data_IF_858558000258
#
_entry.id   IF_858558000258
#
_cell.length_a   1.000
_cell.length_b   1.000
_cell.length_c   1.000
_cell.angle_alpha   90.00
_cell.angle_beta   90.00
_cell.angle_gamma   90.00
#
_symmetry.space_group_name_H-M   'P 1'
#
loop_
_entity.id
_entity.type
_entity.pdbx_description
1 polymer ?
#
# COMPACT_ATOMS: atom_id res chain seq x y z
N UNK A 1 -15.18 7.89 4.80
CA UNK A 1 -13.55 9.09 5.31
C UNK A 1 -12.87 7.73 4.72
N UNK A 2 -12.30 8.12 3.33
CA UNK A 2 -11.11 7.54 3.16
C UNK A 2 -9.86 7.60 3.66
N UNK A 3 -9.03 6.27 3.57
CA UNK A 3 -7.78 6.40 4.43
C UNK A 3 -6.46 7.22 3.49
N UNK A 4 -6.00 7.83 4.63
CA UNK A 4 -5.14 8.43 3.54
C UNK A 4 -3.81 7.87 1.96
N UNK A 5 -3.16 8.67 1.58
CA UNK A 5 -2.67 8.24 0.16
C UNK A 5 -1.29 7.34 1.12
N UNK A 6 -0.78 6.85 0.56
CA UNK A 6 0.43 5.91 1.19
C UNK A 6 1.64 6.87 0.91
N UNK A 7 2.93 6.84 2.08
CA UNK A 7 4.28 7.45 1.53
C UNK A 7 4.93 6.22 0.67
N UNK A 8 5.97 7.26 0.10
CA UNK A 8 6.54 5.97 -1.13
C UNK A 8 8.02 6.57 -0.60
N UNK A 9 9.08 5.60 -0.78
CA UNK A 9 10.38 5.57 -0.45
C UNK A 9 10.87 5.90 -2.19
N UNK A 10 9.77 6.69 -2.70
CA UNK A 10 10.63 8.08 -3.93
C UNK A 10 9.61 9.39 -3.65
N UNK A 11 9.92 10.33 -4.69
CA UNK A 11 9.39 11.60 -3.91
C UNK A 11 8.06 11.24 -4.69
N UNK A 12 6.63 11.72 -4.25
CA UNK A 12 5.72 12.05 -4.87
C UNK A 12 4.81 13.60 -4.91
N UNK A 13 4.21 13.42 -6.18
CA UNK A 13 4.18 15.24 -6.54
C UNK A 13 2.76 15.36 -6.12
N UNK A 14 2.71 16.37 -5.22
CA UNK A 14 1.40 16.93 -4.81
C UNK A 14 1.07 18.01 -5.92
N UNK A 15 -0.20 18.40 -5.82
CA UNK A 15 -1.55 17.97 -5.25
C UNK A 15 -2.00 16.49 -5.68
N UNK A 16 -1.91 16.22 -6.58
CA UNK A 16 -2.25 15.02 -7.95
C UNK A 16 -1.78 13.67 -7.28
N UNK A 17 -0.53 13.38 -6.39
CA UNK A 17 -0.37 12.23 -5.53
C UNK A 17 0.34 11.26 -6.92
N UNK A 18 1.88 11.76 -7.66
CA UNK A 18 1.98 11.21 -8.67
C UNK A 18 3.03 10.93 -8.58
N UNK A 19 3.76 9.78 -8.84
CA UNK A 19 5.20 9.22 -8.86
C UNK A 19 5.33 8.77 -9.79
N UNK A 20 6.69 8.44 -10.02
CA UNK A 20 7.71 8.04 -11.26
C UNK A 20 8.93 6.88 -10.83
N UNK A 21 8.54 5.51 -11.04
CA UNK A 21 9.61 4.82 -11.65
C UNK A 21 10.11 4.23 -12.32
N UNK A 22 11.66 4.70 -12.64
CA UNK A 22 12.27 4.20 -13.34
C UNK A 22 13.00 2.53 -13.17
N UNK A 23 12.49 1.64 -13.91
CA UNK A 23 12.94 0.20 -13.76
C UNK A 23 14.79 0.10 -14.27
N UNK A 24 14.99 0.66 -14.77
CA UNK A 24 16.64 1.00 -14.96
C UNK A 24 17.10 1.58 -14.32
N UNK A 25 16.86 2.33 -13.55
CA UNK A 25 17.25 3.02 -12.11
C UNK A 25 17.06 2.26 -10.94
N UNK A 26 15.82 1.84 -10.80
CA UNK A 26 15.01 1.35 -9.27
C UNK A 26 16.19 -0.16 -9.27
N UNK A 27 16.92 -0.51 -8.11
CA UNK A 27 17.69 -1.43 -7.75
C UNK A 27 16.56 -2.23 -6.63
N UNK A 28 16.01 -1.90 -5.99
CA UNK A 28 15.61 -2.50 -4.98
C UNK A 28 13.29 -2.75 -4.71
N UNK A 29 12.86 -2.81 -4.13
CA UNK A 29 11.46 -2.73 -3.86
C UNK A 29 11.10 -1.41 -3.48
N UNK A 30 9.94 -1.18 -4.19
CA UNK A 30 9.27 0.29 -3.75
C UNK A 30 8.39 -0.01 -2.61
N UNK A 31 8.95 0.59 -1.40
CA UNK A 31 8.10 0.74 -0.18
C UNK A 31 6.96 1.46 -0.10
N UNK A 32 5.61 1.19 0.25
CA UNK A 32 4.92 2.14 0.38
C UNK A 32 4.29 2.06 2.16
N UNK A 33 4.43 3.10 2.50
CA UNK A 33 4.18 3.29 4.06
C UNK A 33 3.34 3.78 4.28
N UNK A 34 2.14 3.29 5.18
CA UNK A 34 1.13 3.41 5.64
C UNK A 34 1.18 4.23 6.74
N UNK A 35 0.01 5.58 6.77
CA UNK A 35 0.17 6.31 7.52
C UNK A 35 -0.46 6.22 8.90
N UNK A 36 0.31 6.84 9.55
CA UNK A 36 -0.24 6.34 11.11
C UNK A 36 -1.62 6.52 11.81
N UNK A 37 -2.17 7.35 11.12
CA UNK A 37 -3.31 7.92 11.45
C UNK A 37 -4.51 7.16 10.48
N UNK A 38 -3.97 6.45 9.42
CA UNK A 38 -4.76 5.62 8.63
C UNK A 38 -5.34 4.40 9.65
N UNK A 39 -7.07 4.71 9.32
CA UNK A 39 -7.85 3.68 10.07
C UNK A 39 -7.66 2.12 9.62
N UNK A 40 -6.96 1.26 10.11
CA UNK A 40 -6.36 -0.42 10.08
C UNK A 40 -7.42 -1.12 10.70
N UNK A 41 -7.62 -2.16 10.44
CA UNK A 41 -8.33 -3.07 11.40
C UNK A 41 -7.31 -3.95 11.88
N UNK A 42 -7.26 -3.42 13.18
CA UNK A 42 -6.17 -4.00 14.38
C UNK A 42 -5.68 -5.31 14.40
N UNK A 43 -6.78 -6.43 14.39
CA UNK A 43 -6.57 -7.80 14.30
C UNK A 43 -6.71 -8.23 12.52
N UNK A 44 -6.67 -7.32 11.87
CA UNK A 44 -6.77 -7.59 9.85
C UNK A 44 -4.83 -7.44 9.63
N UNK A 45 -5.06 -7.78 8.41
CA UNK A 45 -3.65 -7.60 7.93
C UNK A 45 -4.12 -6.55 6.79
N UNK A 46 -2.85 -5.41 6.21
CA UNK A 46 -2.50 -4.98 5.29
C UNK A 46 -1.63 -5.18 4.04
N UNK A 47 -1.42 -4.63 2.70
CA UNK A 47 -0.97 -5.43 1.90
C UNK A 47 -1.02 -4.26 0.81
N UNK A 48 -0.33 -3.77 -0.13
CA UNK A 48 -0.19 -2.99 -1.10
C UNK A 48 -1.17 -3.37 -2.24
N UNK A 49 -1.47 -2.82 -3.20
CA UNK A 49 -2.48 -3.17 -4.36
C UNK A 49 -2.00 -2.44 -5.33
N UNK A 50 -1.83 -2.90 -6.09
CA UNK A 50 -1.89 -2.00 -8.06
C UNK A 50 -3.12 -2.59 -9.16
N UNK A 51 -3.48 -1.46 -9.73
CA UNK A 51 -4.47 -1.63 -10.34
C UNK A 51 -5.51 -0.47 -10.25
N UNK A 52 -6.37 -0.27 -11.27
CA UNK A 52 -7.37 0.73 -11.10
C UNK A 52 -8.66 0.68 -10.61
N UNK A 53 -8.82 -0.65 -10.30
CA UNK A 53 -9.83 -1.26 -8.86
C UNK A 53 -9.60 -1.50 -8.16
N UNK A 54 -9.84 -1.10 -6.74
CA UNK A 54 -9.36 -2.23 -5.31
C UNK A 54 -9.71 -3.30 -5.17
N UNK A 55 -11.27 -3.42 -5.75
CA UNK A 55 -11.64 -4.63 -5.72
C UNK A 55 -11.13 -6.09 -6.36
N UNK A 56 -10.63 -5.90 -7.76
CA UNK A 56 -10.09 -6.82 -8.35
C UNK A 56 -8.95 -6.22 -8.82
N UNK A 57 -7.88 -6.04 -7.66
CA UNK A 57 -6.54 -5.18 -8.67
C UNK A 57 -5.94 -5.86 -9.14
N UNK A 58 -4.88 -5.67 -10.71
CA UNK A 58 -4.12 -6.07 -11.13
C UNK A 58 -3.20 -6.77 -10.29
N UNK A 59 -2.48 -6.80 -9.46
CA UNK A 59 -1.43 -7.19 -8.89
C UNK A 59 -1.78 -7.07 -7.00
N UNK A 60 -1.66 -7.98 -6.28
CA UNK A 60 -2.04 -8.01 -4.19
C UNK A 60 -0.75 -8.03 -4.18
N UNK A 61 -0.20 -7.45 -3.17
CA UNK A 61 1.30 -7.33 -2.15
C UNK A 61 0.75 -8.52 -1.26
N UNK A 62 2.39 -8.79 -0.34
CA UNK A 62 2.31 -9.91 0.51
C UNK A 62 1.50 -9.10 1.92
N UNK A 63 0.32 -9.72 2.41
CA UNK A 63 -0.07 -9.36 3.35
C UNK A 63 0.84 -9.27 5.44
N UNK A 64 1.06 -7.86 5.68
CA UNK A 64 1.21 -7.63 7.27
C UNK A 64 -0.07 -7.49 7.94
N UNK A 65 0.70 -7.80 9.24
CA UNK A 65 -0.59 -7.34 10.30
C UNK A 65 -0.33 -6.29 10.69
N UNK A 66 -1.39 -5.47 10.72
CA UNK A 66 -2.02 -4.15 10.74
C UNK A 66 -1.80 -3.86 12.66
N UNK A 67 -1.89 -4.65 13.21
CA UNK A 67 -1.79 -4.65 14.44
C UNK A 67 -1.08 -5.81 15.42
N UNK A 68 -0.75 -5.86 16.49
CA UNK A 68 -0.39 -6.82 17.41
C UNK A 68 -1.22 -6.86 18.89
N UNK A 69 -1.22 -8.43 19.39
CA UNK A 69 -2.24 -8.59 20.55
C UNK A 69 -1.27 -7.94 21.36
N UNK A 70 -1.72 -7.28 22.46
CA UNK A 70 -1.26 -6.78 23.56
C UNK A 70 -1.95 -7.69 25.00
N UNK A 71 -0.89 -7.98 25.46
CA UNK A 71 -1.61 -9.27 26.95
C UNK A 71 -2.54 -8.28 27.79
N UNK A 72 -1.65 -7.01 28.06
CA UNK A 72 -1.68 -6.05 28.89
C UNK A 72 -2.96 -5.53 28.95
N UNK A 73 -3.29 -5.79 28.12
CA UNK A 73 -4.84 -5.57 27.33
C UNK A 73 -5.74 -5.64 27.08
N UNK A 74 -5.74 -6.68 26.78
CA UNK A 74 -6.18 -7.89 26.43
C UNK A 74 -7.26 -7.75 24.90
N UNK A 75 -5.92 -6.72 24.00
CA UNK A 75 -6.88 -6.26 22.91
C UNK A 75 -5.89 -5.68 21.98
N UNK A 76 -6.24 -5.88 20.89
CA UNK A 76 -5.22 -5.88 19.45
C UNK A 76 -4.78 -4.28 19.26
N UNK A 77 -3.73 -3.76 19.76
CA UNK A 77 -3.42 -2.52 19.01
C UNK A 77 -2.96 -2.56 17.59
N UNK A 78 -3.50 -1.38 16.90
CA UNK A 78 -2.47 -0.51 15.54
C UNK A 78 -1.05 -0.93 15.89
N UNK A 79 -0.63 -1.50 14.67
CA UNK A 79 1.08 -1.08 14.76
C UNK A 79 1.26 0.29 13.67
N UNK A 80 2.61 0.88 14.31
CA UNK A 80 2.31 2.13 13.98
C UNK A 80 3.87 1.74 13.01
N UNK A 81 4.50 2.86 12.07
CA UNK A 81 4.70 3.03 10.71
C UNK A 81 5.06 1.60 10.21
N UNK A 82 3.70 1.02 9.38
CA UNK A 82 3.38 -0.24 9.04
C UNK A 82 4.38 0.37 7.68
N UNK A 83 4.83 -0.77 6.56
CA UNK A 83 5.53 -0.86 5.49
C UNK A 83 4.82 -1.81 5.06
N UNK A 84 4.82 -1.53 3.68
CA UNK A 84 4.22 -2.87 2.67
C UNK A 84 5.60 -2.69 1.20
N UNK A 85 5.76 -4.08 0.59
CA UNK A 85 6.98 -3.89 0.20
C UNK A 85 6.22 -4.24 -1.34
N UNK A 86 6.78 -3.77 -2.57
CA UNK A 86 6.54 -3.81 -4.05
C UNK A 86 7.37 -4.49 -4.91
N UNK A 87 7.87 -5.46 -5.00
CA UNK A 87 8.68 -6.47 -5.62
C UNK A 87 8.84 -5.68 -7.35
N UNK A 88 10.04 -5.58 -7.71
CA UNK A 88 10.34 -4.89 -8.88
C UNK A 88 9.80 -5.74 -10.58
N UNK A 89 9.47 -6.93 -9.79
CA UNK A 89 8.97 -7.88 -10.40
C UNK A 89 7.92 -7.87 -10.81
N UNK A 90 6.69 -7.24 -9.48
CA UNK A 90 5.67 -6.44 -9.69
C UNK A 90 5.46 -5.42 -10.59
N UNK A 91 6.08 -4.45 -10.66
CA UNK A 91 6.25 -3.32 -11.71
C UNK A 91 6.93 -3.30 -12.59
N UNK A 92 7.73 -4.84 -12.80
CA UNK A 92 7.43 -4.97 -14.11
C UNK A 92 6.35 -5.19 -15.27
N UNK A 93 5.28 -5.83 -14.84
CA UNK A 93 4.36 -5.71 -15.56
C UNK A 93 3.72 -5.17 -15.97
N UNK A 94 3.88 -3.71 -15.45
CA UNK A 94 3.01 -2.56 -15.36
C UNK A 94 4.40 -1.43 -16.29
N UNK A 95 5.35 -2.06 -16.88
CA UNK A 95 6.18 -1.23 -17.48
C UNK A 95 5.67 -0.34 -18.85
N UNK A 96 6.37 1.04 -18.60
CA UNK A 96 5.30 1.91 -19.83
C UNK A 96 4.15 2.62 -19.77
N UNK A 97 3.42 1.98 -18.90
CA UNK A 97 1.82 2.59 -18.37
C UNK A 97 2.13 3.10 -16.55
N UNK A 98 0.75 3.55 -16.94
CA UNK A 98 0.34 4.77 -15.52
C UNK A 98 -0.40 3.42 -14.95
N UNK A 99 -0.16 3.13 -13.74
CA UNK A 99 -1.04 2.34 -12.83
C UNK A 99 -1.44 3.32 -11.63
N UNK A 100 -2.37 2.85 -10.50
CA UNK A 100 -2.59 3.17 -9.20
C UNK A 100 -2.47 2.73 -8.04
N UNK A 101 -1.67 2.65 -7.50
CA UNK A 101 -0.80 1.99 -6.16
C UNK A 101 -2.10 2.67 -5.02
N UNK A 102 -2.62 1.53 -4.33
CA UNK A 102 -3.08 1.69 -3.13
C UNK A 102 -2.58 0.64 -2.05
N UNK A 103 -2.98 1.16 -0.56
CA UNK A 103 -2.81 0.07 0.26
C UNK A 103 -4.14 -0.26 0.88
N UNK A 104 -4.93 -1.43 1.07
CA UNK A 104 -5.89 -2.23 1.56
C UNK A 104 -5.60 -2.73 2.78
N UNK A 105 -6.46 -3.02 3.86
CA UNK A 105 -6.90 -3.39 4.85
C UNK A 105 -8.01 -4.26 4.81
N UNK A 106 -7.77 -5.70 5.52
CA UNK A 106 -9.15 -6.34 5.54
C UNK A 106 -9.19 -7.15 6.86
N UNK A 107 -10.25 -6.86 7.58
CA UNK A 107 -10.87 -7.33 8.99
C UNK A 107 -11.22 -9.14 8.44
N UNK A 108 -11.56 -9.71 9.60
CA UNK A 108 -12.06 -10.66 10.04
C UNK A 108 -13.65 -11.18 9.28
N UNK A 109 -14.63 -10.16 8.70
CA UNK A 109 -15.35 -10.13 8.20
C UNK A 109 -15.29 -9.82 6.76
N UNK A 110 -14.16 -10.07 6.19
CA UNK A 110 -13.69 -9.73 4.80
C UNK A 110 -14.37 -8.18 4.58
N UNK A 111 -14.51 -7.67 5.34
CA UNK A 111 -14.79 -6.15 5.12
C UNK A 111 -13.16 -5.30 4.71
N UNK A 112 -13.28 -4.98 3.68
CA UNK A 112 -12.08 -4.09 3.42
C UNK A 112 -11.93 -2.30 2.97
N UNK A 113 -10.46 -1.93 3.62
CA UNK A 113 -10.91 -0.28 3.59
C UNK A 113 -9.79 -0.06 2.19
N UNK A 114 -9.75 0.68 1.96
CA UNK A 114 -8.76 0.83 0.42
C UNK A 114 -8.12 2.69 0.88
N UNK A 115 -7.01 2.84 0.59
CA UNK A 115 -6.77 4.00 0.64
C UNK A 115 -6.97 5.12 -0.31
N UNK A 116 -6.70 6.00 -0.55
CA UNK A 116 -6.82 7.12 -1.67
C UNK A 116 -5.49 6.54 -2.62
N UNK A 117 -5.17 6.65 -4.07
CA UNK A 117 -4.60 5.82 -4.82
C UNK A 117 -3.09 7.37 -4.91
N UNK A 118 -2.11 6.68 -5.67
CA UNK A 118 -0.88 7.49 -5.76
C UNK A 118 -1.08 6.77 -7.30
N UNK A 119 -1.10 7.77 -8.44
CA UNK A 119 -0.26 7.75 -9.79
C UNK A 119 0.78 7.43 -9.65
N UNK A 120 1.04 6.16 -10.58
CA UNK A 120 2.19 5.50 -10.48
C UNK A 120 2.69 5.03 -12.09
N UNK A 121 3.46 6.09 -12.45
CA UNK A 121 3.96 6.08 -14.14
C UNK A 121 5.52 5.09 -14.03
N UNK A 122 5.35 3.69 -14.61
CA UNK A 122 6.68 3.27 -14.53
C UNK A 122 7.65 3.43 -15.95
N UNK A 123 8.38 3.67 -15.94
CA UNK A 123 9.23 3.88 -17.12
C UNK A 123 10.49 2.47 -16.75
N UNK A 124 10.59 2.31 -18.47
CA UNK A 124 12.01 1.11 -18.43
C UNK A 124 13.35 1.83 -17.95
#
# INVERSE_FOLDING_TARGET
MENPVPGLNIPVTEPFYQAEVSLSKFTGPLVASIPNDAKLFPEGTVYAILGADPEEPAWRGAKVNAGRWQASTGQYQQSANLKVEIPKEALERFTNQTTLLRYQTIGESSMSVSSEPISLTISK
#
